data_IF_821552073754
#
_entry.id   IF_821552073754
#
_cell.length_a   1.000
_cell.length_b   1.000
_cell.length_c   1.000
_cell.angle_alpha   90.00
_cell.angle_beta   90.00
_cell.angle_gamma   90.00
#
_symmetry.space_group_name_H-M   'P 1'
#
loop_
_entity.id
_entity.type
_entity.pdbx_description
1 polymer ?
#
# COMPACT_ATOMS: atom_id res chain seq x y z
N UNK A 1 -51.84 25.71 10.38
CA UNK A 1 -50.51 24.87 10.21
C UNK A 1 -50.05 24.64 11.73
N UNK A 2 -50.15 23.40 12.14
CA UNK A 2 -49.71 23.25 13.71
C UNK A 2 -48.35 23.29 14.08
N UNK A 3 -47.97 23.53 14.80
CA UNK A 3 -46.72 23.63 15.50
C UNK A 3 -46.13 21.52 15.24
N UNK A 4 -47.13 20.81 15.53
CA UNK A 4 -46.91 19.68 15.44
C UNK A 4 -46.63 18.93 14.28
N UNK A 5 -47.67 19.18 13.09
CA UNK A 5 -47.06 19.23 11.56
C UNK A 5 -45.67 19.77 11.35
N UNK A 6 -45.16 20.77 11.61
CA UNK A 6 -44.19 21.68 11.47
C UNK A 6 -43.00 20.30 12.24
N UNK A 7 -42.97 20.00 13.05
CA UNK A 7 -42.20 19.06 13.47
C UNK A 7 -42.13 18.05 13.27
N UNK A 8 -42.84 16.64 12.86
CA UNK A 8 -43.20 15.93 11.58
C UNK A 8 -42.55 16.13 10.38
N UNK A 9 -42.88 16.89 9.70
CA UNK A 9 -42.01 17.58 8.53
C UNK A 9 -40.20 17.44 8.80
N UNK A 10 -40.25 18.14 9.73
CA UNK A 10 -38.41 18.61 10.11
C UNK A 10 -38.08 17.07 10.64
N UNK A 11 -38.87 15.90 11.23
CA UNK A 11 -38.48 14.62 11.35
C UNK A 11 -38.17 13.76 10.36
N UNK A 12 -38.81 13.96 9.20
CA UNK A 12 -39.12 13.36 8.24
C UNK A 12 -37.54 14.05 7.21
N UNK A 13 -37.68 15.08 7.10
CA UNK A 13 -36.50 15.83 6.56
C UNK A 13 -34.93 15.07 6.97
N UNK A 14 -34.86 15.24 8.78
CA UNK A 14 -34.10 15.01 9.63
C UNK A 14 -33.41 13.42 8.73
N UNK A 15 -34.96 11.93 8.79
CA UNK A 15 -34.92 10.64 8.95
C UNK A 15 -34.42 10.54 7.32
N UNK A 16 -34.61 11.02 6.25
CA UNK A 16 -34.65 11.50 5.44
C UNK A 16 -32.81 11.49 4.90
N UNK A 17 -32.39 12.84 5.45
CA UNK A 17 -31.07 12.98 4.84
C UNK A 17 -30.26 12.39 6.01
N UNK A 18 -30.26 11.34 7.09
CA UNK A 18 -29.34 10.96 7.62
C UNK A 18 -29.52 9.56 6.98
N UNK A 19 -30.56 9.05 6.18
CA UNK A 19 -29.85 8.10 5.25
C UNK A 19 -29.54 8.01 4.13
N UNK A 20 -29.26 9.31 3.65
CA UNK A 20 -28.68 9.89 2.37
C UNK A 20 -27.32 9.97 3.15
N UNK A 21 -27.40 10.76 3.91
CA UNK A 21 -26.05 10.38 4.45
C UNK A 21 -25.19 9.27 4.47
N UNK A 22 -25.91 8.42 5.56
CA UNK A 22 -25.63 6.53 5.28
C UNK A 22 -25.08 6.28 4.10
N UNK A 23 -25.45 6.41 2.83
CA UNK A 23 -25.54 5.99 1.81
C UNK A 23 -24.41 6.80 0.75
N UNK A 24 -24.25 7.83 1.09
CA UNK A 24 -23.05 8.52 1.00
C UNK A 24 -21.95 7.74 1.29
N UNK A 25 -21.61 7.88 3.03
CA UNK A 25 -20.70 6.72 3.54
C UNK A 25 -20.43 5.94 3.33
N UNK A 26 -21.34 4.90 3.15
CA UNK A 26 -21.34 3.46 2.42
C UNK A 26 -20.61 3.39 0.90
N UNK A 27 -20.90 4.25 0.02
CA UNK A 27 -20.32 4.60 -1.21
C UNK A 27 -18.61 5.13 -1.31
N UNK A 28 -18.78 5.84 0.26
CA UNK A 28 -17.25 6.48 0.34
C UNK A 28 -16.50 5.67 0.48
N UNK A 29 -16.31 4.92 1.48
CA UNK A 29 -15.98 3.53 2.20
C UNK A 29 -15.53 2.72 1.25
N UNK A 30 -16.42 2.45 0.22
CA UNK A 30 -16.06 1.51 -0.81
C UNK A 30 -15.43 1.52 -1.66
N UNK A 31 -15.31 2.96 -2.28
CA UNK A 31 -14.51 3.96 -3.11
C UNK A 31 -12.73 3.93 -2.50
N UNK A 32 -13.07 4.08 -1.30
CA UNK A 32 -11.56 4.86 -0.59
C UNK A 32 -10.56 3.24 -0.40
N UNK A 33 -11.74 1.83 0.08
CA UNK A 33 -11.09 0.79 -0.12
C UNK A 33 -10.71 0.44 -1.52
N UNK A 34 -11.35 1.02 -2.22
CA UNK A 34 -10.28 0.19 -4.03
C UNK A 34 -9.05 1.20 -3.83
N UNK A 35 -9.15 2.62 -3.77
CA UNK A 35 -7.58 3.80 -3.97
C UNK A 35 -6.80 2.88 -2.69
N UNK A 36 -7.25 2.95 -1.78
CA UNK A 36 -6.54 2.29 -0.57
C UNK A 36 -5.68 0.88 -1.23
N UNK A 37 -6.01 -0.19 -1.47
CA UNK A 37 -5.39 -1.40 -2.18
C UNK A 37 -4.75 -0.77 -3.59
N UNK A 38 -4.64 -0.08 -4.33
CA UNK A 38 -3.34 0.17 -5.37
C UNK A 38 -2.31 1.16 -4.09
N UNK A 39 -2.59 2.07 -3.74
CA UNK A 39 -1.50 2.87 -2.93
C UNK A 39 -1.07 1.53 -1.89
N UNK A 40 -1.34 0.54 -1.42
CA UNK A 40 -0.87 -0.46 -0.88
C UNK A 40 0.20 -0.89 -1.55
N UNK A 41 -0.06 -1.27 -2.91
CA UNK A 41 0.60 -2.23 -3.54
C UNK A 41 2.02 -0.94 -4.57
N UNK A 42 1.69 -0.15 -4.68
CA UNK A 42 2.86 0.86 -4.89
C UNK A 42 3.43 1.60 -4.21
N UNK A 43 3.17 1.90 -2.95
CA UNK A 43 3.95 1.90 -1.60
C UNK A 43 4.82 1.04 -1.72
N UNK A 44 4.67 -0.38 -1.01
CA UNK A 44 5.35 -1.52 -1.58
C UNK A 44 6.44 -1.73 -2.80
N UNK A 45 5.75 -1.21 -3.74
CA UNK A 45 6.78 -1.20 -4.86
C UNK A 45 7.89 -0.04 -4.76
N UNK A 46 7.29 1.18 -4.52
CA UNK A 46 8.23 2.03 -4.20
C UNK A 46 9.40 1.95 -2.83
N UNK A 47 8.57 1.24 -1.72
CA UNK A 47 9.64 1.00 -0.78
C UNK A 47 10.86 -0.27 -1.49
N UNK A 48 10.53 -1.39 -1.71
CA UNK A 48 11.06 -1.90 -2.82
C UNK A 48 12.33 -1.46 -3.54
N UNK A 49 11.86 -0.55 -4.65
CA UNK A 49 12.74 0.32 -5.44
C UNK A 49 13.89 0.68 -4.64
N UNK A 50 13.15 1.74 -3.63
CA UNK A 50 14.08 2.41 -2.38
C UNK A 50 15.45 1.70 -2.05
N UNK A 51 15.03 0.46 -1.47
CA UNK A 51 15.82 -0.19 -0.79
C UNK A 51 16.53 -0.92 -1.83
N UNK A 52 16.43 -1.31 -2.74
CA UNK A 52 17.19 -2.16 -3.92
C UNK A 52 17.91 -1.28 -4.90
N UNK A 53 17.24 0.19 -4.76
CA UNK A 53 17.92 1.18 -6.19
C UNK A 53 18.83 1.34 -6.22
N UNK A 54 19.41 1.42 -4.79
CA UNK A 54 21.04 2.09 -4.10
C UNK A 54 22.09 1.01 -4.62
N UNK A 55 21.17 -0.38 -4.61
CA UNK A 55 22.56 -1.76 -4.45
C UNK A 55 22.14 -2.11 -5.99
N UNK A 56 21.22 -2.03 -6.54
CA UNK A 56 21.21 -1.97 -8.16
C UNK A 56 22.45 -1.37 -9.33
N UNK A 57 22.10 -0.17 -8.38
CA UNK A 57 22.79 1.05 -8.99
C UNK A 57 24.84 0.59 -8.93
N UNK A 58 25.20 -0.03 -7.78
CA UNK A 58 25.96 -0.79 -7.33
C UNK A 58 26.96 -1.42 -8.40
N UNK A 59 27.72 -1.39 -9.56
CA UNK A 59 28.55 -2.65 -10.10
C UNK A 59 28.93 -3.93 -9.20
N UNK A 60 29.56 -3.41 -8.41
CA UNK A 60 30.05 -4.47 -7.02
C UNK A 60 28.79 -5.05 -6.68
N UNK A 61 28.17 -4.41 -6.19
CA UNK A 61 26.67 -5.64 -5.60
C UNK A 61 26.05 -6.15 -6.45
N UNK A 62 26.00 -5.94 -7.84
CA UNK A 62 25.66 -6.65 -8.67
C UNK A 62 25.91 -7.66 -9.36
N UNK A 63 27.55 -7.33 -9.41
CA UNK A 63 28.35 -8.65 -9.94
C UNK A 63 28.38 -9.73 -8.45
N UNK A 64 28.60 -9.45 -7.34
CA UNK A 64 28.49 -9.91 -6.03
C UNK A 64 27.51 -10.74 -5.82
N UNK A 65 25.72 -10.11 -6.25
CA UNK A 65 24.51 -10.88 -6.34
C UNK A 65 24.91 -12.03 -7.71
N UNK A 66 25.24 -11.79 -8.76
CA UNK A 66 25.03 -12.69 -9.37
C UNK A 66 26.38 -14.00 -8.89
N UNK A 67 26.93 -13.86 -8.47
CA UNK A 67 28.11 -14.97 -8.23
C UNK A 67 27.34 -15.39 -7.07
N UNK A 68 26.90 -15.22 -6.01
CA UNK A 68 26.07 -15.53 -4.95
C UNK A 68 25.23 -16.89 -5.54
N UNK A 69 24.46 -16.02 -6.17
CA UNK A 69 23.26 -16.83 -7.17
C UNK A 69 23.85 -18.04 -7.41
N UNK A 70 24.95 -17.65 -8.62
CA UNK A 70 25.73 -19.02 -9.11
C UNK A 70 26.02 -20.02 -8.48
N UNK A 71 26.90 -19.26 -7.44
CA UNK A 71 27.63 -20.50 -6.63
C UNK A 71 27.99 -20.02 -4.89
N UNK A 72 26.89 -19.89 -4.27
CA UNK A 72 26.85 -19.31 -3.17
C UNK A 72 28.16 -19.64 -1.95
N UNK A 73 28.36 -21.31 -2.45
CA UNK A 73 29.81 -22.21 -1.38
C UNK A 73 30.80 -21.74 -2.00
N UNK A 74 31.18 -21.04 -3.13
CA UNK A 74 32.68 -20.34 -3.72
C UNK A 74 32.51 -19.10 -3.41
N UNK A 75 31.57 -18.41 -3.27
CA UNK A 75 31.46 -16.72 -3.17
C UNK A 75 32.35 -16.40 -1.77
N UNK A 76 32.81 -15.43 -2.01
CA UNK A 76 33.93 -14.68 -0.37
C UNK A 76 32.53 -14.38 0.06
N UNK A 77 33.28 -14.54 1.71
CA UNK A 77 31.97 -13.97 2.56
C UNK A 77 31.44 -12.08 2.29
N UNK A 78 32.57 -11.51 1.71
CA UNK A 78 31.78 -10.16 1.21
C UNK A 78 30.74 -10.04 0.24
N UNK A 79 31.08 -10.74 -0.59
CA UNK A 79 29.91 -10.97 -1.62
C UNK A 79 28.67 -11.78 -0.97
N UNK A 80 29.03 -12.83 0.08
CA UNK A 80 27.97 -13.00 0.24
C UNK A 80 27.13 -12.16 1.14
N UNK A 81 27.70 -11.23 1.48
CA UNK A 81 27.00 -9.79 2.70
C UNK A 81 26.13 -8.38 1.96
N UNK A 82 27.15 -8.64 0.70
CA UNK A 82 26.33 -7.61 -0.33
C UNK A 82 24.98 -8.36 -0.25
N UNK A 83 24.96 -9.61 -1.13
CA UNK A 83 24.03 -9.38 -1.64
C UNK A 83 22.92 -10.37 -0.91
N UNK A 84 23.16 -10.06 0.70
CA UNK A 84 22.10 -10.52 1.66
C UNK A 84 20.55 -9.68 0.78
N UNK A 85 20.64 -8.37 1.40
CA UNK A 85 19.87 -7.71 0.85
C UNK A 85 18.55 -7.45 -0.06
N UNK A 86 19.46 -7.69 -1.21
CA UNK A 86 18.93 -8.91 -2.53
C UNK A 86 17.84 -9.77 -2.43
N UNK A 87 18.45 -11.16 -1.73
CA UNK A 87 18.06 -11.46 -0.99
C UNK A 87 16.58 -11.64 -0.72
N UNK A 88 16.38 -11.37 0.86
CA UNK A 88 15.68 -10.95 1.49
C UNK A 88 14.46 -10.08 0.97
N UNK A 89 15.13 -9.32 0.10
CA UNK A 89 13.79 -8.21 -0.96
C UNK A 89 12.98 -8.86 -1.76
N UNK A 90 13.81 -10.19 -2.08
CA UNK A 90 12.57 -11.17 -2.37
C UNK A 90 11.74 -12.02 -2.24
N UNK A 91 11.79 -12.06 -0.57
CA UNK A 91 10.74 -12.85 0.09
C UNK A 91 10.40 -11.90 0.83
#
# INVERSE_FOLDING_TARGET
MNLETINAIAQLIAAVGVIASLFYLSVQIRQNTRSMRAIVVDSLAHSLVDLLGPMAQDPESMRAFSLVIENWHGATEDARLRSVPFIFATF
#
